data_IF_207353451512
#
_entry.id   IF_207353451512
#
_cell.length_a   1.000
_cell.length_b   1.000
_cell.length_c   1.000
_cell.angle_alpha   90.00
_cell.angle_beta   90.00
_cell.angle_gamma   90.00
#
_symmetry.space_group_name_H-M   'P 1'
#
loop_
_entity.id
_entity.type
_entity.pdbx_description
1 polymer ?
#
# COMPACT_ATOMS: atom_id res chain seq x y z
N UNK A 1 -0.89 20.20 13.97
CA UNK A 1 -0.43 19.20 13.41
C UNK A 1 0.96 20.40 12.53
N UNK A 2 1.93 20.13 13.21
CA UNK A 2 3.10 20.46 12.18
C UNK A 2 5.02 20.44 13.19
N UNK A 3 4.98 19.30 13.65
CA UNK A 3 6.36 19.28 14.28
C UNK A 3 7.44 18.35 13.26
N UNK A 4 7.47 17.58 12.18
CA UNK A 4 8.06 16.94 11.52
C UNK A 4 8.26 17.30 11.33
N UNK A 5 10.34 16.65 11.45
CA UNK A 5 11.62 17.14 10.20
C UNK A 5 11.43 16.95 8.82
N UNK A 6 12.77 17.05 8.55
CA UNK A 6 12.77 16.80 6.89
C UNK A 6 12.31 15.63 6.51
N UNK A 7 12.51 14.50 7.24
CA UNK A 7 12.36 13.14 7.07
C UNK A 7 10.87 13.12 6.93
N UNK A 8 10.03 13.59 7.86
CA UNK A 8 8.67 13.53 8.19
C UNK A 8 7.99 13.99 7.32
N UNK A 9 7.77 15.26 6.61
CA UNK A 9 7.31 15.68 5.80
C UNK A 9 7.38 14.93 4.22
N UNK A 10 9.00 14.64 3.67
CA UNK A 10 8.66 14.02 2.59
C UNK A 10 7.73 12.81 2.93
N UNK A 11 7.99 11.79 4.00
CA UNK A 11 7.00 11.02 4.12
C UNK A 11 5.70 11.08 4.31
N UNK A 12 5.13 12.05 5.01
CA UNK A 12 3.84 12.95 4.90
C UNK A 12 3.40 13.12 3.70
N UNK A 13 4.48 13.56 3.12
CA UNK A 13 3.62 13.73 1.18
C UNK A 13 3.49 12.75 0.59
N UNK A 14 4.68 12.12 0.41
CA UNK A 14 4.21 10.47 0.10
C UNK A 14 3.18 9.60 0.42
N UNK A 15 3.18 9.86 1.83
CA UNK A 15 1.23 8.65 1.98
C UNK A 15 0.42 9.69 1.92
N UNK A 16 0.90 11.21 1.43
CA UNK A 16 -0.71 11.64 1.03
C UNK A 16 -0.96 11.68 -0.20
N UNK A 17 0.02 11.28 -1.18
CA UNK A 17 -0.18 10.99 -2.78
C UNK A 17 -0.89 9.58 -2.39
N UNK A 18 -0.45 8.78 -1.68
CA UNK A 18 -0.36 7.23 -2.01
C UNK A 18 -1.91 7.02 -1.61
N UNK A 19 -2.18 8.01 -0.31
CA UNK A 19 -3.56 6.96 0.11
C UNK A 19 -4.68 8.51 -0.10
N UNK A 20 -4.33 9.38 -0.54
CA UNK A 20 -5.13 10.28 -1.12
C UNK A 20 -5.39 10.37 -2.67
N UNK A 21 -4.61 9.96 -3.40
CA UNK A 21 -4.36 10.05 -4.64
C UNK A 21 -4.68 8.43 -5.02
N UNK A 22 -3.92 7.82 -5.34
CA UNK A 22 -3.13 6.62 -5.91
C UNK A 22 -4.30 5.49 -5.68
N UNK A 23 -4.70 5.02 -3.79
CA UNK A 23 -5.38 3.77 -3.34
C UNK A 23 -6.79 4.53 -4.09
N UNK A 24 -7.64 5.66 -3.55
CA UNK A 24 -8.89 5.92 -4.21
C UNK A 24 -8.88 5.84 -5.30
N UNK A 25 -7.90 6.09 -6.66
CA UNK A 25 -8.61 6.13 -7.93
C UNK A 25 -8.42 4.15 -8.03
N UNK A 26 -6.96 3.59 -7.89
CA UNK A 26 -7.14 2.63 -7.78
C UNK A 26 -8.43 1.60 -7.54
N UNK A 27 -8.85 2.09 -6.38
CA UNK A 27 -10.03 1.20 -6.26
C UNK A 27 -11.55 1.97 -6.71
N UNK A 28 -11.52 3.09 -7.39
CA UNK A 28 -12.26 3.28 -8.36
C UNK A 28 -12.81 2.32 -9.66
N UNK A 29 -11.69 1.85 -10.06
CA UNK A 29 -11.31 1.64 -11.16
C UNK A 29 -10.96 0.11 -10.44
N UNK A 30 -11.40 -0.47 -9.71
CA UNK A 30 -11.12 -1.65 -8.84
C UNK A 30 -9.83 -2.54 -9.91
N UNK A 31 -8.89 -1.94 -9.25
CA UNK A 31 -7.32 -2.20 -9.81
C UNK A 31 -7.08 -3.10 -8.15
N UNK A 32 -5.98 -3.84 -8.50
CA UNK A 32 -5.51 -4.25 -7.60
C UNK A 32 -4.84 -3.45 -6.64
N UNK A 33 -4.57 -3.29 -5.22
CA UNK A 33 -4.25 -2.46 -4.18
C UNK A 33 -2.97 -3.58 -3.30
N UNK A 34 -1.75 -2.54 -3.25
CA UNK A 34 -1.66 -3.19 -1.96
C UNK A 34 -1.91 -2.35 -0.53
N UNK A 35 -2.58 -2.94 0.17
CA UNK A 35 -3.27 -2.53 0.81
C UNK A 35 -2.37 -2.49 1.96
N UNK A 36 -2.25 -0.98 3.24
CA UNK A 36 -1.34 -1.08 4.08
C UNK A 36 -1.63 -1.83 5.31
N UNK A 37 -1.02 -1.39 6.58
CA UNK A 37 -1.35 -2.23 7.60
C UNK A 37 -2.26 -1.78 8.76
N UNK A 38 -2.86 -0.86 8.58
CA UNK A 38 -3.40 -0.07 9.63
C UNK A 38 -4.93 0.09 8.55
N UNK A 39 -6.20 0.28 10.04
CA UNK A 39 -7.43 0.31 9.96
C UNK A 39 -8.15 -0.48 8.19
N UNK A 40 -7.74 -1.54 8.18
CA UNK A 40 -8.03 -2.62 7.25
C UNK A 40 -9.51 -3.46 7.63
N UNK A 41 -10.70 -3.77 7.08
CA UNK A 41 -11.70 -4.34 7.39
C UNK A 41 -12.21 -5.04 6.33
N UNK A 42 -12.27 -6.50 6.77
CA UNK A 42 -12.86 -7.73 5.62
C UNK A 42 -13.60 -8.43 5.81
N UNK A 43 -14.36 -9.41 5.06
CA UNK A 43 -14.96 -10.48 5.33
C UNK A 43 -14.37 -11.45 5.90
N UNK A 44 -14.87 -11.84 7.06
CA UNK A 44 -14.01 -13.27 7.97
C UNK A 44 -13.43 -14.07 7.05
N UNK A 45 -14.84 -14.69 6.04
CA UNK A 45 -14.81 -15.47 5.12
C UNK A 45 -14.43 -15.68 3.93
N UNK A 46 -13.75 -14.13 3.50
CA UNK A 46 -12.68 -14.13 2.51
C UNK A 46 -11.12 -13.96 2.77
N UNK A 47 -11.24 -13.40 4.09
CA UNK A 47 -9.44 -13.41 4.79
C UNK A 47 -9.26 -15.02 4.79
N UNK A 48 -10.73 -15.78 5.49
CA UNK A 48 -10.12 -17.37 5.55
C UNK A 48 -10.00 -18.06 4.29
N UNK A 49 -10.68 -17.70 3.68
CA UNK A 49 -10.79 -18.03 1.83
C UNK A 49 -9.42 -18.34 1.47
N UNK A 50 -8.79 -16.82 1.80
CA UNK A 50 -7.16 -16.81 1.03
C UNK A 50 -6.13 -17.11 1.83
N UNK A 51 -6.34 -17.82 3.07
CA UNK A 51 -5.48 -18.42 3.43
C UNK A 51 -4.65 -17.87 4.88
N UNK A 52 -5.77 -16.50 5.55
CA UNK A 52 -5.24 -15.34 6.40
C UNK A 52 -4.40 -14.74 5.61
N UNK A 53 -3.42 -13.79 6.89
CA UNK A 53 -2.22 -13.34 6.76
C UNK A 53 -0.69 -14.16 6.95
N UNK A 54 0.11 -14.20 5.62
CA UNK A 54 1.34 -15.51 5.14
C UNK A 54 2.22 -14.40 6.75
N UNK A 55 2.53 -15.02 7.45
CA UNK A 55 3.78 -15.13 8.46
C UNK A 55 5.33 -15.11 8.40
N UNK A 56 5.55 -15.53 6.97
CA UNK A 56 6.99 -15.51 6.40
C UNK A 56 7.39 -14.18 5.27
N UNK A 57 5.99 -13.16 5.18
CA UNK A 57 6.27 -12.11 4.64
C UNK A 57 5.73 -10.91 5.42
N UNK A 58 7.35 -10.29 5.10
CA UNK A 58 7.43 -8.62 6.35
C UNK A 58 6.42 -7.32 5.58
N UNK A 59 5.57 -7.53 4.78
CA UNK A 59 4.44 -7.17 4.60
C UNK A 59 3.27 -8.11 3.93
N UNK A 60 2.88 -9.02 4.71
CA UNK A 60 1.58 -9.27 4.61
C UNK A 60 0.47 -8.75 4.49
N UNK A 61 0.40 -7.56 4.84
CA UNK A 61 -0.57 -6.52 3.90
C UNK A 61 -0.58 -6.05 2.42
N UNK A 62 0.33 -5.95 2.24
CA UNK A 62 0.59 -6.02 0.66
C UNK A 62 0.48 -7.07 0.32
N UNK A 63 1.12 -7.91 0.44
CA UNK A 63 0.85 -9.44 -0.10
C UNK A 63 -0.84 -9.84 -0.13
N UNK A 64 -1.28 -9.45 0.87
CA UNK A 64 -3.16 -10.29 1.37
C UNK A 64 -4.10 -9.26 -0.03
N UNK A 65 -3.11 -7.79 0.10
CA UNK A 65 -4.06 -7.41 -1.20
C UNK A 65 -4.03 -7.96 -2.29
N UNK A 66 -2.92 -8.70 -2.73
CA UNK A 66 -2.29 -9.32 -4.30
C UNK A 66 -3.23 -10.66 -3.80
N UNK A 67 -3.23 -11.28 -3.06
CA UNK A 67 -3.57 -12.49 -3.08
C UNK A 67 -5.45 -11.96 -3.58
N UNK A 68 -5.86 -11.05 -2.52
CA UNK A 68 -7.58 -10.43 -3.14
C UNK A 68 -7.57 -10.38 -4.69
N UNK A 69 -7.13 -9.77 -5.11
CA UNK A 69 -7.02 -9.66 -6.83
C UNK A 69 -6.94 -11.09 -7.17
N UNK A 70 -6.10 -11.87 -6.84
CA UNK A 70 -5.93 -13.04 -7.76
C UNK A 70 -7.37 -13.94 -7.40
N UNK A 71 -7.74 -13.66 -6.24
CA UNK A 71 -8.96 -14.34 -5.86
C UNK A 71 -10.35 -13.59 -6.92
N UNK A 72 -10.12 -12.65 -7.38
CA UNK A 72 -11.07 -11.93 -8.10
C UNK A 72 -11.35 -10.58 -7.23
N UNK A 73 -11.13 -10.64 -6.08
CA UNK A 73 -12.04 -9.64 -4.97
C UNK A 73 -11.49 -8.28 -5.16
N UNK A 74 -12.28 -7.49 -4.58
CA UNK A 74 -11.97 -6.13 -5.19
C UNK A 74 -11.85 -5.35 -3.35
N UNK A 75 -10.45 -4.50 -3.60
CA UNK A 75 -10.45 -3.62 -2.38
C UNK A 75 -10.93 -2.32 -2.41
N UNK A 76 -11.60 -1.90 -1.32
CA UNK A 76 -12.29 -0.42 -1.28
C UNK A 76 -11.19 0.54 -0.78
N UNK A 77 -11.55 2.03 -0.63
CA UNK A 77 -11.15 2.78 0.49
C UNK A 77 -12.36 3.21 1.51
N UNK A 78 -11.70 3.36 2.94
CA UNK A 78 -12.78 4.09 3.52
C UNK A 78 -12.64 5.24 4.19
N UNK A 79 -13.36 5.79 4.61
CA UNK A 79 -13.58 7.50 4.79
C UNK A 79 -13.96 7.60 6.31
N UNK A 80 -13.70 7.95 7.18
CA UNK A 80 -12.54 9.39 7.36
C UNK A 80 -11.27 8.42 7.39
N UNK A 81 -10.09 9.06 6.61
CA UNK A 81 -8.60 8.85 7.10
C UNK A 81 -8.28 8.64 7.86
N UNK A 82 -7.44 7.34 8.05
CA UNK A 82 -6.27 7.05 9.43
C UNK A 82 -5.44 7.61 9.47
N UNK A 83 -4.62 8.88 10.25
CA UNK A 83 -3.86 9.05 10.23
C UNK A 83 -2.42 8.53 11.08
N UNK A 84 -1.47 8.24 10.52
CA UNK A 84 -0.39 7.48 10.68
C UNK A 84 1.05 8.86 11.18
N UNK A 85 1.33 8.49 12.53
CA UNK A 85 2.78 9.12 12.49
C UNK A 85 4.28 9.10 11.50
N UNK A 86 4.14 10.00 11.21
CA UNK A 86 5.33 10.02 10.39
C UNK A 86 6.81 9.50 11.25
N UNK A 87 8.08 8.74 10.44
CA UNK A 87 9.25 8.69 11.20
C UNK A 87 10.05 9.93 11.15
N UNK A 88 10.20 9.93 12.10
CA UNK A 88 10.63 11.57 12.60
C UNK A 88 12.48 11.53 12.34
N UNK A 89 13.09 10.25 12.93
CA UNK A 89 14.72 10.00 12.21
C UNK A 89 14.75 9.15 11.17
N UNK A 90 16.11 9.59 10.63
CA UNK A 90 16.32 8.40 9.15
C UNK A 90 16.41 7.06 9.48
N UNK A 91 17.15 7.13 10.43
CA UNK A 91 17.14 5.54 11.12
C UNK A 91 15.98 4.58 11.23
N UNK A 92 15.03 5.18 11.43
CA UNK A 92 13.47 4.83 11.97
C UNK A 92 13.28 4.94 10.37
N UNK A 93 13.10 5.34 9.68
CA UNK A 93 12.49 5.78 8.26
C UNK A 93 13.08 4.67 7.22
N UNK A 94 14.71 4.80 7.33
CA UNK A 94 15.17 3.67 6.63
C UNK A 94 14.99 1.92 6.92
N UNK A 95 14.98 1.62 8.02
CA UNK A 95 14.69 0.36 8.77
C UNK A 95 13.15 0.24 8.35
N UNK A 96 12.14 1.14 8.25
CA UNK A 96 10.40 0.61 7.92
C UNK A 96 10.80 0.65 6.02
N UNK A 97 11.58 1.36 5.40
CA UNK A 97 11.47 1.48 4.03
C UNK A 97 12.44 -0.06 3.64
N UNK A 98 12.99 -0.51 4.13
CA UNK A 98 14.17 -1.19 3.93
C UNK A 98 12.85 -2.76 4.12
N UNK A 99 12.09 -2.79 5.17
CA UNK A 99 11.04 -3.65 5.50
C UNK A 99 10.04 -3.65 4.21
N UNK A 100 9.71 -2.63 4.29
CA UNK A 100 8.77 -2.20 2.75
C UNK A 100 9.06 -3.20 1.47
N UNK A 101 10.51 -2.56 0.92
CA UNK A 101 10.57 -2.82 -0.14
C UNK A 101 10.98 -4.86 0.03
N UNK A 102 11.22 -5.21 1.21
CA UNK A 102 11.51 -6.52 0.92
C UNK A 102 10.68 -7.57 1.36
N UNK A 103 9.38 -6.68 1.72
CA UNK A 103 8.10 -7.77 1.46
C UNK A 103 7.88 -7.32 0.27
N UNK A 104 7.65 -5.76 -0.38
CA UNK A 104 7.11 -6.35 -2.04
C UNK A 104 7.98 -7.03 -3.00
N UNK A 105 9.40 -7.36 -2.47
CA UNK A 105 10.28 -8.14 -3.60
C UNK A 105 9.31 -9.54 -2.86
N UNK A 106 9.15 -10.27 -1.71
CA UNK A 106 8.62 -11.08 -1.41
C UNK A 106 7.56 -11.33 -2.32
N UNK A 107 6.16 -10.80 -1.87
CA UNK A 107 5.24 -10.76 -3.01
C UNK A 107 5.62 -10.93 -4.57
N UNK A 108 6.05 -9.96 -4.88
CA UNK A 108 6.63 -10.26 -6.54
C UNK A 108 6.97 -11.68 -6.64
N UNK A 109 8.33 -11.85 -5.99
CA UNK A 109 9.05 -13.10 -6.42
C UNK A 109 7.81 -14.32 -6.50
N UNK A 110 6.92 -14.62 -5.20
CA UNK A 110 5.80 -15.39 -5.14
C UNK A 110 4.49 -15.27 -6.23
N UNK A 111 4.76 -13.95 -6.66
CA UNK A 111 3.21 -14.39 -7.71
C UNK A 111 4.06 -14.14 -8.99
N UNK A 112 5.61 -14.05 -9.43
CA UNK A 112 6.54 -14.24 -10.75
C UNK A 112 6.82 -15.61 -10.90
N UNK A 113 6.46 -16.64 -9.94
CA UNK A 113 6.86 -17.99 -10.11
C UNK A 113 5.98 -18.46 -10.86
N UNK A 114 4.76 -18.44 -11.23
CA UNK A 114 3.68 -18.83 -12.05
C UNK A 114 3.25 -17.54 -12.74
N UNK A 115 3.28 -16.64 -13.88
CA UNK A 115 3.32 -15.28 -14.18
C UNK A 115 2.41 -15.58 -14.99
N UNK A 116 2.17 -16.79 -16.03
CA UNK A 116 0.97 -16.98 -16.95
C UNK A 116 -0.40 -17.03 -16.19
N UNK A 117 -0.55 -18.01 -14.84
CA UNK A 117 -1.20 -18.31 -14.29
C UNK A 117 -1.81 -16.96 -13.40
N UNK A 118 -1.00 -16.70 -12.60
CA UNK A 118 -0.71 -14.87 -12.09
C UNK A 118 -1.89 -14.17 -13.11
N UNK A 119 -1.57 -13.90 -14.40
CA UNK A 119 -2.30 -13.17 -15.14
C UNK A 119 -3.76 -13.70 -15.73
N UNK A 120 -3.97 -15.05 -15.46
CA UNK A 120 -4.69 -15.51 -15.90
C UNK A 120 -6.38 -15.13 -14.97
N UNK A 121 -5.41 -15.05 -13.76
CA UNK A 121 -6.51 -15.40 -12.16
C UNK A 121 -6.63 -13.86 -12.22
N UNK A 122 -5.62 -13.03 -12.12
CA UNK A 122 -5.84 -11.34 -12.30
C UNK A 122 -6.83 -11.24 -13.42
N UNK A 123 -7.09 -11.20 -14.58
CA UNK A 123 -7.02 -10.67 -15.80
C UNK A 123 -5.58 -10.06 -16.21
N UNK A 124 -5.70 -9.52 -17.54
CA UNK A 124 -4.57 -8.78 -18.78
C UNK A 124 -3.88 -7.36 -17.47
N UNK A 125 -5.32 -6.37 -17.60
CA UNK A 125 -5.17 -5.27 -17.11
C UNK A 125 -4.77 -5.15 -15.79
N UNK A 126 -5.17 -5.89 -14.70
CA UNK A 126 -5.06 -5.99 -13.77
C UNK A 126 -3.34 -6.80 -12.78
N UNK A 127 -3.17 -7.75 -13.96
CA UNK A 127 -2.09 -8.11 -13.77
C UNK A 127 -1.17 -7.02 -14.34
N UNK A 128 -1.05 -6.49 -15.73
CA UNK A 128 -0.47 -5.15 -15.84
C UNK A 128 -0.38 -4.09 -14.98
N UNK A 129 -0.75 -3.61 -14.41
CA UNK A 129 -1.41 -2.84 -13.31
C UNK A 129 -0.73 -3.24 -11.99
N UNK A 130 -0.59 -4.14 -11.82
CA UNK A 130 0.13 -5.03 -10.42
C UNK A 130 1.78 -4.79 -10.83
N UNK A 131 2.15 -5.04 -12.28
CA UNK A 131 3.46 -4.63 -13.11
C UNK A 131 3.71 -3.52 -12.69
N UNK A 132 3.37 -2.39 -12.88
CA UNK A 132 3.31 -0.82 -12.77
C UNK A 132 3.42 -0.50 -11.38
N UNK A 133 2.59 -1.31 -10.51
CA UNK A 133 2.35 -0.68 -9.07
C UNK A 133 3.44 -1.66 -7.93
N UNK A 134 3.57 -3.03 -8.31
CA UNK A 134 4.30 -3.13 -6.95
C UNK A 134 5.54 -3.48 -7.54
N UNK A 135 5.20 -3.86 -9.33
CA UNK A 135 7.00 -3.74 -10.03
C UNK A 135 7.71 -2.22 -9.71
N UNK A 136 6.73 -1.37 -9.79
CA UNK A 136 7.22 -0.07 -9.83
C UNK A 136 7.95 -0.02 -8.79
N UNK A 137 7.31 -0.20 -7.63
CA UNK A 137 7.58 0.13 -6.03
C UNK A 137 8.54 -0.75 -5.81
N UNK A 138 8.92 -1.94 -6.30
CA UNK A 138 10.43 -2.15 -6.30
C UNK A 138 11.79 -1.91 -7.54
N UNK A 139 11.77 -1.00 -8.60
CA UNK A 139 12.63 -0.66 -9.17
C UNK A 139 12.42 0.33 -9.38
N UNK A 140 11.67 1.30 -8.91
CA UNK A 140 11.70 2.78 -8.93
C UNK A 140 13.00 2.86 -8.00
N UNK A 141 12.79 2.67 -6.36
CA UNK A 141 13.46 2.83 -5.67
C UNK A 141 15.38 2.04 -5.91
N UNK A 142 15.33 1.41 -7.00
CA UNK A 142 16.60 0.89 -6.83
C UNK A 142 17.17 1.81 -8.58
N UNK A 143 16.38 2.32 -9.07
CA UNK A 143 16.65 3.12 -10.11
C UNK A 143 17.54 4.73 -9.41
N UNK A 144 16.98 4.92 -8.74
CA UNK A 144 17.06 6.54 -8.30
C UNK A 144 18.35 6.79 -8.08
N UNK A 145 19.13 6.38 -7.48
CA UNK A 145 20.50 6.64 -6.96
C UNK A 145 21.49 6.87 -8.62
N UNK A 146 21.66 5.33 -9.23
CA UNK A 146 21.93 5.17 -10.56
C UNK A 146 21.65 6.36 -11.64
N UNK A 147 20.45 6.88 -11.29
CA UNK A 147 20.39 7.74 -12.36
C UNK A 147 20.61 9.31 -11.87
N UNK A 148 20.55 9.28 -10.86
CA UNK A 148 21.56 10.57 -10.29
C UNK A 148 22.92 10.29 -10.36
N UNK A 149 23.48 9.56 -10.71
CA UNK A 149 24.98 9.44 -10.39
C UNK A 149 24.68 9.47 -12.13
N UNK A 150 24.14 9.10 -13.07
CA UNK A 150 24.24 9.22 -14.58
C UNK A 150 24.18 10.61 -15.05
N UNK A 151 23.43 11.44 -14.51
CA UNK A 151 22.90 13.00 -14.23
C UNK A 151 24.27 13.49 -13.84
N UNK A 152 24.46 13.68 -12.92
CA UNK A 152 26.03 13.91 -12.26
C UNK A 152 26.83 13.79 -13.26
N UNK A 153 27.02 11.99 -13.87
CA UNK A 153 28.05 12.38 -14.80
C UNK A 153 28.37 13.19 -16.25
N UNK A 154 26.95 13.38 -16.47
CA UNK A 154 26.45 14.03 -17.56
C UNK A 154 27.26 15.31 -17.22
N UNK A 155 26.54 16.12 -16.53
CA UNK A 155 27.53 17.49 -16.25
C UNK A 155 29.01 17.33 -15.80
N UNK A 156 29.47 16.44 -15.19
CA UNK A 156 30.57 16.42 -14.92
C UNK A 156 32.18 16.21 -16.99
N UNK A 157 31.01 15.47 -17.54
CA UNK A 157 31.55 14.87 -18.57
C UNK A 157 31.04 15.46 -19.99
N UNK A 158 31.32 16.56 -20.43
CA UNK A 158 30.71 17.23 -21.55
C UNK A 158 30.37 16.27 -22.58
N UNK A 159 31.29 15.08 -23.24
CA UNK A 159 30.85 13.99 -24.20
C UNK A 159 29.63 13.04 -23.57
N UNK A 160 29.40 12.94 -22.95
CA UNK A 160 28.30 12.65 -22.33
C UNK A 160 27.15 13.12 -22.33
N UNK A 161 25.69 12.52 -23.29
CA UNK A 161 24.86 12.97 -23.33
C UNK A 161 23.68 11.94 -23.02
N UNK A 162 22.13 12.39 -22.72
CA UNK A 162 21.36 11.50 -22.76
C UNK A 162 20.46 10.60 -23.68
N UNK A 163 20.55 11.64 -24.99
CA UNK A 163 19.85 11.63 -26.08
C UNK A 163 17.97 12.11 -25.78
N UNK A 164 17.70 12.25 -27.11
CA UNK A 164 16.44 12.90 -26.85
C UNK A 164 15.46 11.51 -26.34
N UNK A 165 15.77 10.67 -26.37
CA UNK A 165 14.48 9.36 -25.64
C UNK A 165 14.68 9.77 -24.44
N UNK A 166 16.32 9.46 -23.93
CA UNK A 166 16.43 9.80 -22.38
C UNK A 166 15.99 11.11 -22.00
N UNK A 167 16.49 11.90 -22.48
CA UNK A 167 16.03 13.32 -21.67
C UNK A 167 14.76 13.38 -21.57
N UNK A 168 13.70 12.53 -22.37
CA UNK A 168 12.20 12.58 -22.04
C UNK A 168 11.83 12.26 -21.68
N UNK A 169 12.28 10.97 -21.34
CA UNK A 169 11.79 10.20 -20.28
C UNK A 169 12.05 10.64 -18.61
N UNK A 170 13.28 11.09 -18.16
CA UNK A 170 13.60 11.98 -17.22
C UNK A 170 12.62 13.01 -16.70
N UNK A 171 12.55 13.72 -17.83
CA UNK A 171 11.74 14.94 -18.04
C UNK A 171 10.37 14.48 -17.37
N UNK A 172 9.64 13.73 -18.17
CA UNK A 172 8.66 12.88 -17.95
C UNK A 172 8.31 12.48 -16.83
N UNK A 173 9.08 11.85 -16.03
CA UNK A 173 9.45 11.57 -14.57
C UNK A 173 9.60 12.42 -13.68
N UNK A 174 10.05 13.25 -13.73
CA UNK A 174 9.96 14.35 -12.75
C UNK A 174 8.84 15.36 -13.09
N UNK A 175 8.16 15.42 -14.39
CA UNK A 175 6.79 16.59 -14.41
C UNK A 175 6.00 15.34 -13.37
N UNK A 176 5.52 14.05 -13.91
CA UNK A 176 4.93 13.50 -13.47
C UNK A 176 5.29 13.06 -12.17
N UNK A 177 6.09 12.77 -10.92
CA UNK A 177 6.45 13.43 -9.90
C UNK A 177 5.93 14.38 -9.12
N UNK A 178 6.91 15.17 -9.49
CA UNK A 178 6.13 17.03 -9.42
C UNK A 178 4.56 17.38 -9.22
N UNK A 179 4.02 16.69 -10.26
CA UNK A 179 2.37 17.40 -10.33
C UNK A 179 1.63 16.47 -9.83
N UNK A 180 1.89 14.88 -8.82
CA UNK A 180 1.75 14.08 -8.06
C UNK A 180 1.50 14.63 -6.64
N UNK A 181 3.04 15.36 -6.00
CA UNK A 181 2.93 16.37 -5.33
C UNK A 181 2.12 17.12 -5.27
N UNK A 182 1.85 17.76 -6.15
CA UNK A 182 1.15 19.06 -6.26
C UNK A 182 -0.35 19.24 -5.63
N UNK A 183 -0.96 18.09 -6.62
CA UNK A 183 -2.37 17.53 -6.56
C UNK A 183 -2.42 16.70 -4.81
N UNK A 184 -1.68 16.27 -4.34
CA UNK A 184 -1.72 15.34 -2.97
C UNK A 184 -2.56 16.55 -2.19
N UNK A 185 -3.60 15.71 -1.20
CA UNK A 185 -4.45 16.40 -0.22
C UNK A 185 -3.40 16.80 0.96
N UNK A 186 -4.23 17.85 1.75
CA UNK A 186 -3.81 18.42 3.07
C UNK A 186 -3.03 20.36 2.59
N UNK A 187 -2.99 20.44 3.63
CA UNK A 187 -2.50 21.63 4.11
C UNK A 187 -1.19 22.17 3.24
N UNK A 188 -0.70 23.11 2.07
CA UNK A 188 0.08 23.66 2.04
C UNK A 188 0.90 24.72 2.77
N UNK A 189 1.93 24.19 3.47
CA UNK A 189 2.97 24.64 4.37
C UNK A 189 4.38 25.16 3.58
N UNK A 190 5.41 25.64 4.34
CA UNK A 190 6.59 26.18 3.38
C UNK A 190 7.61 24.64 3.74
N UNK A 191 7.29 24.02 4.55
CA UNK A 191 8.02 22.74 5.05
C UNK A 191 7.34 21.76 3.75
N UNK A 192 6.30 21.98 2.89
CA UNK A 192 5.29 20.85 2.17
C UNK A 192 6.54 21.62 0.40
N UNK A 193 6.78 22.85 0.20
CA UNK A 193 7.09 23.37 -0.54
C UNK A 193 8.60 22.73 -0.50
N UNK A 194 9.43 22.58 0.44
CA UNK A 194 10.67 22.55 1.01
C UNK A 194 11.24 20.75 0.47
N UNK A 195 10.01 20.12 0.95
CA UNK A 195 10.01 18.55 0.56
C UNK A 195 9.77 18.53 -1.02
N UNK A 196 8.97 19.09 -1.95
CA UNK A 196 8.27 18.97 -3.44
C UNK A 196 9.74 19.41 -3.48
N UNK A 197 10.65 20.65 -3.65
CA UNK A 197 11.80 21.17 -4.46
C UNK A 197 13.28 20.21 -4.09
N UNK A 198 12.96 19.88 -2.42
CA UNK A 198 14.34 18.74 -2.76
C UNK A 198 14.17 17.29 -2.48
N UNK A 199 13.30 16.86 -3.23
CA UNK A 199 12.84 15.29 -3.92
C UNK A 199 13.86 15.12 -4.70
N UNK A 200 14.56 15.36 -5.41
CA UNK A 200 15.84 14.51 -5.91
C UNK A 200 16.85 14.38 -4.34
N UNK A 201 16.77 15.09 -3.88
CA UNK A 201 17.93 14.75 -2.89
C UNK A 201 17.53 13.72 -1.96
N UNK A 202 15.83 13.32 -1.41
CA UNK A 202 15.62 12.72 -0.96
C UNK A 202 15.55 11.37 -1.60
N UNK A 203 15.34 11.03 -2.41
CA UNK A 203 15.37 10.21 -3.51
C UNK A 203 16.13 9.02 -3.36
N UNK A 204 17.64 9.27 -3.54
CA UNK A 204 18.60 8.35 -3.57
C UNK A 204 18.71 7.38 -2.10
N UNK A 205 17.86 8.20 -0.79
CA UNK A 205 17.77 7.52 0.90
C UNK A 205 16.96 6.18 -0.09
N UNK A 206 15.87 6.00 -0.52
CA UNK A 206 15.04 4.71 -1.26
C UNK A 206 16.19 4.00 -1.48
N UNK A 207 17.14 4.37 -2.48
CA UNK A 207 17.62 3.30 -3.29
C UNK A 207 18.98 2.60 -2.32
N UNK A 208 19.08 3.40 -0.97
CA UNK A 208 19.99 2.98 0.63
C UNK A 208 19.07 1.50 0.99
N UNK A 209 17.69 2.33 0.97
CA UNK A 209 16.72 1.11 1.32
C UNK A 209 16.68 0.20 0.63
N UNK A 210 16.68 0.05 -0.44
CA UNK A 210 16.66 -0.92 -1.41
C UNK A 210 17.39 -1.94 -1.82
N UNK A 211 18.53 -1.22 -1.65
CA UNK A 211 19.41 -2.19 -1.71
C UNK A 211 20.01 -2.84 -0.19
N UNK A 212 19.73 -2.32 0.64
CA UNK A 212 19.91 -2.67 1.89
C UNK A 212 18.79 -4.17 1.69
N UNK A 213 17.31 -3.72 1.14
CA UNK A 213 16.24 -4.69 1.58
C UNK A 213 16.78 -6.09 0.46
N UNK A 214 17.86 -5.96 -0.98
CA UNK A 214 18.00 -7.23 -1.21
C UNK A 214 19.27 -7.94 -0.56
N UNK A 215 19.74 -7.41 -0.21
CA UNK A 215 20.72 -7.30 0.86
C UNK A 215 20.36 -8.45 2.16
N UNK A 216 19.58 -7.62 2.57
CA UNK A 216 18.50 -8.75 3.86
C UNK A 216 17.94 -9.94 3.09
N UNK A 217 17.14 -9.81 2.18
CA UNK A 217 16.52 -10.93 1.59
C UNK A 217 17.14 -12.08 1.22
N UNK A 218 18.72 -11.62 0.99
CA UNK A 218 19.47 -12.67 0.75
C UNK A 218 20.05 -13.46 1.99
N UNK A 219 20.28 -12.64 2.71
CA UNK A 219 21.09 -13.00 4.63
C UNK A 219 19.87 -13.17 5.41
N UNK A 220 18.88 -12.53 5.54
CA UNK A 220 17.75 -12.42 6.53
C UNK A 220 16.58 -12.48 6.10
N UNK A 221 15.82 -13.11 4.65
CA UNK A 221 14.97 -13.11 4.13
C UNK A 221 13.64 -12.81 5.46
N UNK A 222 13.29 -13.37 6.43
CA UNK A 222 12.45 -13.39 7.28
C UNK A 222 12.65 -12.18 8.43
N UNK A 223 13.79 -11.88 8.46
CA UNK A 223 13.92 -10.51 9.47
C UNK A 223 13.27 -9.74 9.46
N UNK A 224 11.95 -9.36 10.38
CA UNK A 224 11.06 -8.15 10.75
C UNK A 224 12.22 -6.78 11.66
N UNK A 225 12.54 -5.81 10.36
CA UNK A 225 12.82 -5.03 11.53
C UNK A 225 11.58 -3.69 12.04
N UNK A 226 10.84 -3.69 13.55
CA UNK A 226 9.87 -3.54 14.03
C UNK A 226 10.15 -1.78 14.16
N UNK A 227 9.33 -1.00 13.84
CA UNK A 227 9.53 0.50 13.86
C UNK A 227 9.21 0.83 15.33
N UNK A 228 9.55 1.41 16.80
CA UNK A 228 9.28 2.05 17.50
C UNK A 228 7.83 2.32 17.74
N UNK A 229 7.22 1.74 18.40
CA UNK A 229 5.43 2.95 18.34
C UNK A 229 5.63 3.61 20.15
N UNK A 230 5.89 5.00 19.42
CA UNK A 230 5.77 6.44 20.20
C UNK A 230 4.93 7.10 19.58
N UNK A 231 3.79 7.57 20.37
CA UNK A 231 2.67 8.11 20.17
C UNK A 231 3.13 9.85 19.72
N UNK A 232 3.13 10.82 18.36
CA UNK A 232 3.06 11.56 18.38
C UNK A 232 2.02 12.53 19.89
N UNK A 233 2.61 13.34 20.95
CA UNK A 233 2.30 14.41 21.69
C UNK A 233 0.55 14.94 20.82
N UNK A 234 -0.18 14.18 21.28
CA UNK A 234 -1.39 14.97 20.70
C UNK A 234 -1.85 15.66 21.57
N UNK A 235 -1.72 16.88 20.95
CA UNK A 235 -1.96 18.51 21.13
C UNK A 235 -3.50 18.24 21.74
N UNK A 236 -3.65 18.32 23.12
CA UNK A 236 -5.17 18.39 23.36
C UNK A 236 -6.17 19.02 22.29
N UNK A 237 -6.70 18.42 21.26
CA UNK A 237 -7.88 19.20 20.70
C UNK A 237 -9.32 19.65 21.87
N UNK A 238 -9.47 20.61 21.85
CA UNK A 238 -10.34 20.69 22.46
C UNK A 238 -11.48 19.82 22.71
N UNK A 239 -12.09 19.18 24.11
CA UNK A 239 -12.82 17.51 23.91
C UNK A 239 -14.30 18.10 23.49
N UNK A 240 -14.41 17.52 22.47
CA UNK A 240 -15.60 17.49 21.60
C UNK A 240 -16.94 17.69 22.90
N UNK A 241 -17.23 18.71 22.96
CA UNK A 241 -18.47 18.86 23.82
C UNK A 241 -19.70 18.94 23.04
N UNK A 242 -19.67 17.32 22.83
CA UNK A 242 -21.14 16.55 22.72
C UNK A 242 -21.82 16.84 23.90
N UNK A 243 -22.71 17.97 23.50
CA UNK A 243 -24.10 18.41 24.23
C UNK A 243 -25.07 17.36 24.08
N UNK A 244 -24.79 16.16 23.91
CA UNK A 244 -25.58 14.97 23.74
C UNK A 244 -25.90 13.80 25.02
N UNK A 245 -26.36 14.45 25.97
CA UNK A 245 -26.65 13.24 27.17
C UNK A 245 -26.93 12.31 26.44
N UNK A 246 -26.11 10.58 26.94
CA UNK A 246 -26.59 9.78 26.57
C UNK A 246 -27.87 9.06 27.15
N UNK A 247 -29.18 9.64 27.07
CA UNK A 247 -30.61 9.43 26.95
C UNK A 247 -31.36 9.69 26.16
N UNK A 248 -30.46 9.69 24.63
CA UNK A 248 -31.38 10.16 22.97
C UNK A 248 -31.02 9.83 22.07
N UNK A 249 -30.28 7.97 22.57
CA UNK A 249 -30.55 7.07 21.16
C UNK A 249 -32.20 6.61 21.23
N UNK A 250 -32.60 7.12 20.16
CA UNK A 250 -33.84 6.63 20.18
C UNK A 250 -33.80 4.18 19.71
N UNK A 251 -34.88 3.95 20.13
CA UNK A 251 -34.38 2.33 19.99
C UNK A 251 -34.32 1.74 18.64
N UNK A 252 -33.48 1.32 18.61
CA UNK A 252 -33.07 0.35 17.30
C UNK A 252 -33.61 -0.13 16.52
N UNK A 253 -34.80 0.72 15.37
CA UNK A 253 -34.62 -0.24 14.06
C UNK A 253 -33.48 -1.13 13.59
N UNK A 254 -33.25 -1.65 13.74
CA UNK A 254 -31.89 -2.20 12.85
C UNK A 254 -32.47 -2.31 11.08
N UNK A 255 -31.64 -1.80 10.31
CA UNK A 255 -31.52 -1.50 9.13
C UNK A 255 -31.64 -3.26 8.58
N UNK A 256 -31.16 -4.53 9.69
CA UNK A 256 -30.70 -5.87 9.56
C UNK A 256 -31.81 -6.54 9.75
N UNK A 257 -33.20 -6.64 10.60
CA UNK A 257 -34.02 -7.19 10.66
C UNK A 257 -35.17 -7.38 9.15
N UNK A 258 -34.90 -6.41 8.65
CA UNK A 258 -35.78 -6.72 6.96
C UNK A 258 -35.28 -7.96 5.97
N UNK A 259 -33.45 -8.42 6.40
CA UNK A 259 -32.80 -9.56 5.62
C UNK A 259 -32.89 -10.64 6.31
N UNK A 260 -33.62 -10.87 7.28
CA UNK A 260 -34.03 -12.22 7.99
C UNK A 260 -35.52 -12.56 7.61
N UNK A 261 -36.16 -12.12 7.05
CA UNK A 261 -37.55 -12.61 7.24
C UNK A 261 -37.52 -13.15 5.60
N UNK A 262 -36.78 -13.29 4.98
CA UNK A 262 -36.28 -13.23 3.35
C UNK A 262 -36.09 -14.51 3.07
N UNK A 263 -35.67 -15.54 4.19
CA UNK A 263 -35.21 -16.77 4.11
C UNK A 263 -36.18 -17.75 4.90
N UNK A 264 -37.56 -17.46 4.93
CA UNK A 264 -38.37 -18.72 5.29
C UNK A 264 -39.15 -18.94 4.28
N UNK A 265 -39.01 -19.77 3.29
CA UNK A 265 -39.18 -20.89 2.35
C UNK A 265 -39.18 -22.09 2.40
N UNK A 266 -40.36 -22.89 2.54
CA UNK A 266 -39.92 -24.43 3.19
C UNK A 266 -38.84 -25.08 2.80
N UNK A 267 -38.11 -26.48 3.76
CA UNK A 267 -37.90 -27.53 3.15
C UNK A 267 -38.71 -28.45 2.57
N UNK A 268 -38.31 -28.78 1.22
CA UNK A 268 -39.15 -29.78 0.65
C UNK A 268 -38.17 -31.14 0.88
N UNK A 269 -38.41 -31.76 1.88
CA UNK A 269 -37.31 -33.00 1.59
C UNK A 269 -37.59 -33.82 0.46
N UNK A 270 -36.94 -34.95 0.01
CA UNK A 270 -36.86 -35.94 -0.59
C UNK A 270 -35.75 -35.90 -1.79
N UNK A 271 -34.49 -36.73 -2.01
CA UNK A 271 -34.52 -37.96 -2.47
C UNK A 271 -33.12 -38.35 -2.07
N UNK A 272 -33.14 -39.68 -1.69
CA UNK A 272 -32.49 -40.84 -0.74
C UNK A 272 -31.60 -41.08 -2.30
N UNK A 273 -30.38 -41.54 -1.42
CA UNK A 273 -28.72 -41.78 -2.13
C UNK A 273 -29.32 -43.44 -1.65
N UNK A 274 -28.83 -44.42 -2.71
CA UNK A 274 -29.05 -46.26 -2.40
C UNK A 274 -27.74 -46.57 -2.82
N UNK A 275 -27.02 -46.55 -2.24
CA UNK A 275 -25.53 -47.41 -2.20
C UNK A 275 -25.13 -47.44 -0.50
N UNK A 276 -25.33 -48.60 0.04
CA UNK A 276 -24.59 -49.51 1.23
C UNK A 276 -25.43 -50.65 1.29
N UNK A 277 -24.62 -51.48 0.92
CA UNK A 277 -25.45 -53.26 2.04
C UNK A 277 -24.37 -54.00 0.76
N UNK A 278 -23.41 -54.57 1.68
CA UNK A 278 -22.62 -55.61 1.72
C UNK A 278 -21.83 -55.79 3.02
N UNK A 279 -22.35 -56.63 3.88
CA UNK A 279 -21.44 -57.20 4.81
C UNK A 279 -22.04 -57.97 5.61
N UNK A 280 -22.23 -59.62 5.85
CA UNK A 280 -22.50 -60.37 6.33
C UNK A 280 -23.17 -60.36 7.43
#
# INVERSE_FOLDING_TARGET
MNRGGWIATHWALEYAVQFGLILPSMALYRLPILIGGTSNHFRKSALQALGGWDSYNVTEDADLGMRMARAGLVCGTIAPPTYEDAPQHLNIWLAQRTRWIKGFIQTWLVLMRTPGKTASQMGALRFGVMQVTLGGAILTPVAHLPCLLLVALIFAFSDLTLGIYGAGLLITALVVNFAADLLAPGVWTWRRWVAVLTRPIYWPLHSIAAYRAIWELAKAPFFWAKTPHRPSEIEETTPCSTGLSASAWPPSSSPWESLRMASSAPSGNLISDPTNGRGD
#
